data_IF_858668152803
#
_entry.id   IF_858668152803
#
_cell.length_a   1.000
_cell.length_b   1.000
_cell.length_c   1.000
_cell.angle_alpha   90.00
_cell.angle_beta   90.00
_cell.angle_gamma   90.00
#
_symmetry.space_group_name_H-M   'P 1'
#
loop_
_entity.id
_entity.type
_entity.pdbx_description
1 polymer ?
#
# COMPACT_ATOMS: atom_id res chain seq x y z
N UNK A 1 4.27 -1.99 -22.31
CA UNK A 1 5.22 -1.46 -21.43
C UNK A 1 6.51 -1.93 -22.50
N UNK A 2 6.72 -2.84 -23.55
CA UNK A 2 7.57 -3.70 -24.27
C UNK A 2 7.92 -1.80 -25.31
N UNK A 3 6.54 -1.33 -25.97
CA UNK A 3 7.48 0.08 -26.49
C UNK A 3 7.81 1.09 -26.12
N UNK A 4 6.98 1.17 -24.46
CA UNK A 4 8.03 1.99 -24.01
C UNK A 4 9.68 2.13 -23.63
N UNK A 5 9.69 0.60 -23.43
CA UNK A 5 11.23 0.47 -22.89
C UNK A 5 12.18 0.62 -24.60
N UNK A 6 11.50 0.07 -25.48
CA UNK A 6 12.25 0.32 -26.74
C UNK A 6 11.97 1.70 -27.00
N UNK A 7 11.88 2.76 -26.58
CA UNK A 7 11.91 4.21 -26.92
C UNK A 7 12.56 4.79 -25.72
N UNK A 8 13.53 3.51 -24.99
CA UNK A 8 14.29 4.77 -23.58
C UNK A 8 13.77 4.62 -22.48
N UNK A 9 12.66 4.55 -21.96
CA UNK A 9 11.57 4.63 -21.09
C UNK A 9 11.67 3.66 -19.91
N UNK A 10 12.76 3.78 -18.83
CA UNK A 10 12.44 3.16 -16.95
C UNK A 10 10.65 3.18 -17.16
N UNK A 11 10.88 1.87 -17.72
CA UNK A 11 9.12 1.08 -16.70
C UNK A 11 9.18 0.10 -15.79
N UNK A 12 8.96 0.58 -14.43
CA UNK A 12 8.47 0.41 -13.47
C UNK A 12 7.42 -0.37 -13.26
N UNK A 13 7.50 -1.92 -12.91
CA UNK A 13 6.38 -2.65 -12.55
C UNK A 13 6.06 -2.11 -10.66
N UNK A 14 4.51 -1.68 -10.55
CA UNK A 14 4.56 -1.30 -9.23
C UNK A 14 4.20 -2.50 -8.27
N UNK A 15 4.39 -4.13 -8.67
CA UNK A 15 4.22 -4.95 -7.86
C UNK A 15 5.65 -5.24 -7.53
N UNK A 16 6.34 -4.88 -8.50
CA UNK A 16 7.62 -5.49 -8.00
C UNK A 16 8.18 -3.86 -6.89
N UNK A 17 8.18 -2.46 -7.43
CA UNK A 17 8.39 -1.62 -6.54
C UNK A 17 7.89 -1.91 -4.89
N UNK A 18 6.34 -2.43 -5.32
CA UNK A 18 6.37 -2.65 -3.98
C UNK A 18 6.72 -4.04 -3.00
N UNK A 19 6.58 -4.81 -3.34
CA UNK A 19 7.56 -6.02 -2.75
C UNK A 19 9.45 -5.45 -2.96
N UNK A 20 9.62 -5.06 -3.03
CA UNK A 20 10.88 -4.35 -2.71
C UNK A 20 11.31 -3.36 -1.37
N UNK A 21 10.14 -2.57 -1.84
CA UNK A 21 10.22 -1.66 -0.61
C UNK A 21 9.50 -2.19 0.83
N UNK A 22 8.92 -3.44 0.79
CA UNK A 22 8.47 -3.99 2.16
C UNK A 22 9.48 -4.76 2.61
N UNK A 23 10.82 -4.60 2.09
CA UNK A 23 12.08 -4.68 2.83
C UNK A 23 12.54 -3.74 3.68
N UNK A 24 11.49 -2.23 3.30
CA UNK A 24 12.14 -1.50 4.49
C UNK A 24 11.00 -1.45 5.72
N UNK A 25 11.81 -1.74 6.81
CA UNK A 25 10.35 -1.91 8.31
C UNK A 25 9.78 -0.58 7.91
N UNK A 26 10.39 0.74 8.07
CA UNK A 26 8.98 1.80 8.16
C UNK A 26 8.02 1.54 6.97
N UNK A 27 8.43 1.35 6.00
CA UNK A 27 7.15 1.18 5.01
C UNK A 27 6.45 0.20 4.90
N UNK A 28 6.96 -1.30 5.54
CA UNK A 28 6.47 -2.49 5.57
C UNK A 28 5.58 -2.22 7.23
N UNK A 29 6.11 -1.22 8.10
CA UNK A 29 5.09 -0.98 9.53
C UNK A 29 4.24 0.03 8.39
N UNK A 30 4.23 1.18 7.90
CA UNK A 30 3.16 2.10 7.18
C UNK A 30 1.94 1.03 6.25
N UNK A 31 2.56 0.17 6.02
CA UNK A 31 1.50 -0.59 4.64
C UNK A 31 0.22 -1.79 5.41
N UNK A 32 1.17 -2.31 6.81
CA UNK A 32 0.68 -3.12 7.85
C UNK A 32 -0.09 -2.65 8.50
N UNK A 33 0.10 -1.10 9.29
CA UNK A 33 -0.60 -0.64 9.81
C UNK A 33 -2.32 -0.41 9.16
N UNK A 34 -1.89 0.03 7.81
CA UNK A 34 -3.25 0.30 6.92
C UNK A 34 -4.30 -0.98 6.99
N UNK A 35 -3.37 -1.74 6.72
CA UNK A 35 -3.96 -3.92 6.41
C UNK A 35 -4.50 -4.28 7.50
N UNK A 36 -4.12 -3.80 8.73
CA UNK A 36 -4.57 -5.05 9.61
C UNK A 36 -4.39 -4.31 10.92
N UNK A 37 -3.87 -2.80 11.22
CA UNK A 37 -3.88 -2.07 12.42
C UNK A 37 -5.16 -2.41 13.27
N UNK A 38 -4.83 -1.82 14.50
CA UNK A 38 -5.60 -2.31 15.18
C UNK A 38 -7.21 -1.34 15.29
N UNK A 39 -7.33 -0.17 14.65
CA UNK A 39 -8.51 0.70 13.85
C UNK A 39 -9.44 -0.54 12.72
N UNK A 40 -8.53 -0.99 11.96
CA UNK A 40 -9.09 -1.96 10.98
C UNK A 40 -9.80 -3.38 11.27
N UNK A 41 -8.80 -3.82 12.34
CA UNK A 41 -9.14 -5.65 12.91
C UNK A 41 -9.47 -5.70 14.11
N UNK A 42 -9.16 -4.21 15.26
CA UNK A 42 -9.56 -4.71 16.32
C UNK A 42 -8.49 -5.08 17.11
N UNK A 43 -7.64 -4.80 18.53
CA UNK A 43 -6.49 -4.59 18.97
C UNK A 43 -6.21 -5.81 18.97
N UNK A 44 -7.04 -7.02 19.38
CA UNK A 44 -6.14 -8.52 19.81
C UNK A 44 -6.22 -9.27 18.27
N UNK A 45 -7.04 -8.57 17.17
CA UNK A 45 -6.32 -8.97 15.82
C UNK A 45 -5.60 -8.72 15.62
N UNK A 46 -4.96 -7.79 15.67
CA UNK A 46 -4.23 -6.94 15.08
C UNK A 46 -2.70 -7.41 15.05
N UNK A 47 -2.75 -7.41 16.31
CA UNK A 47 -1.14 -8.23 17.71
C UNK A 47 -0.77 -9.59 16.74
N UNK A 48 -1.46 -10.13 16.83
CA UNK A 48 -1.46 -11.80 15.77
C UNK A 48 -1.24 -11.72 14.42
N UNK A 49 -1.86 -10.93 13.69
CA UNK A 49 -1.42 -10.82 12.12
C UNK A 49 -0.73 -9.85 11.73
N UNK A 50 -0.29 -9.19 12.59
CA UNK A 50 1.25 -8.00 12.51
C UNK A 50 2.32 -9.27 12.61
N UNK A 51 2.22 -10.21 13.42
CA UNK A 51 3.27 -11.18 13.85
C UNK A 51 3.33 -11.92 12.49
N UNK A 52 2.23 -12.63 12.11
CA UNK A 52 2.13 -13.59 10.78
C UNK A 52 2.55 -13.13 9.97
N UNK A 53 1.93 -11.68 9.18
CA UNK A 53 1.81 -10.48 8.00
C UNK A 53 3.92 -10.15 8.20
N UNK A 54 4.99 -9.98 9.60
CA UNK A 54 5.81 -9.57 9.52
C UNK A 54 6.90 -10.20 9.36
N UNK A 55 6.09 -11.88 9.43
CA UNK A 55 6.83 -13.65 9.06
C UNK A 55 7.09 -13.43 7.55
N UNK A 56 6.22 -12.32 6.76
CA UNK A 56 6.03 -13.76 5.35
C UNK A 56 7.05 -12.86 5.01
N UNK A 57 7.73 -13.31 3.64
CA UNK A 57 9.08 -12.90 2.51
C UNK A 57 8.51 -11.59 2.28
N UNK A 58 9.37 -10.83 1.52
CA UNK A 58 8.62 -9.44 0.97
C UNK A 58 7.65 -9.53 -0.42
N UNK A 59 8.13 -10.94 -1.05
CA UNK A 59 7.14 -11.09 -2.04
C UNK A 59 5.85 -11.55 -1.44
N UNK A 60 5.98 -12.23 -0.77
CA UNK A 60 4.65 -13.04 -0.11
C UNK A 60 3.30 -12.07 0.24
N UNK A 61 4.38 -11.33 0.97
CA UNK A 61 3.59 -10.20 1.57
C UNK A 61 3.01 -9.14 0.62
N UNK A 62 3.43 -8.67 -0.11
CA UNK A 62 3.43 -8.29 -1.07
C UNK A 62 2.11 -8.65 -2.59
N UNK A 63 1.66 -10.11 -2.11
CA UNK A 63 0.89 -10.60 -2.62
C UNK A 63 -0.60 -10.37 -2.52
N UNK A 64 -0.34 -11.16 -0.91
CA UNK A 64 -1.01 -11.17 0.17
C UNK A 64 -1.83 -9.43 -0.21
N UNK A 65 -1.08 -8.60 0.18
CA UNK A 65 -1.39 -7.21 0.24
C UNK A 65 -1.91 -6.66 -1.00
N UNK A 66 -1.55 -7.18 -2.24
CA UNK A 66 -2.31 -6.50 -3.36
C UNK A 66 -3.72 -7.47 -3.74
N UNK A 67 -3.19 -9.00 -3.76
CA UNK A 67 -3.80 -10.22 -4.06
C UNK A 67 -5.39 -10.38 -2.78
N UNK A 68 -5.16 -9.55 -1.81
CA UNK A 68 -5.97 -10.44 -0.40
C UNK A 68 -5.83 -11.43 -0.12
N UNK A 69 -6.20 -11.54 1.02
CA UNK A 69 -6.17 -13.40 1.68
C UNK A 69 -7.86 -13.68 2.35
N UNK A 70 -7.98 -14.72 1.84
CA UNK A 70 -9.59 -14.80 2.59
C UNK A 70 -9.12 -15.58 4.28
N UNK A 71 -9.76 -15.69 4.74
CA UNK A 71 -10.23 -15.97 6.37
C UNK A 71 -9.92 -17.99 6.25
N UNK A 72 -10.23 -18.41 4.82
CA UNK A 72 -9.80 -20.16 4.76
C UNK A 72 -8.54 -20.04 4.52
N UNK A 73 -8.16 -19.35 3.43
CA UNK A 73 -6.73 -19.67 3.02
C UNK A 73 -5.76 -19.23 4.84
N UNK A 74 -5.79 -18.16 5.40
CA UNK A 74 -4.94 -17.54 6.25
C UNK A 74 -4.99 -18.77 7.29
N UNK A 75 -5.81 -19.78 7.56
CA UNK A 75 -6.56 -20.57 8.13
C UNK A 75 -5.57 -21.71 7.70
N UNK A 76 -5.49 -22.35 6.67
CA UNK A 76 -4.99 -23.15 5.97
C UNK A 76 -3.23 -22.89 6.40
N UNK A 77 -2.87 -21.65 6.09
CA UNK A 77 -1.64 -21.16 6.01
C UNK A 77 -0.99 -21.64 7.55
N UNK A 78 -1.85 -21.12 8.70
CA UNK A 78 -1.27 -21.35 10.11
C UNK A 78 -1.69 -22.75 10.07
N UNK A 79 -2.54 -23.48 10.14
CA UNK A 79 -2.40 -24.83 10.29
C UNK A 79 -1.22 -25.77 9.88
N UNK A 80 -0.38 -25.41 8.76
CA UNK A 80 0.82 -25.88 7.92
C UNK A 80 1.94 -25.04 9.14
N UNK A 81 1.99 -24.28 9.71
CA UNK A 81 3.02 -23.86 10.28
C UNK A 81 3.21 -24.20 12.28
N UNK A 82 4.29 -25.18 11.88
CA UNK A 82 4.23 -25.88 13.78
C UNK A 82 3.54 -25.16 14.40
N UNK A 83 2.39 -25.50 15.21
CA UNK A 83 1.64 -25.63 16.34
C UNK A 83 0.95 -24.42 17.19
N UNK A 84 0.65 -23.16 15.83
CA UNK A 84 0.58 -21.98 16.12
C UNK A 84 -1.21 -22.20 16.01
N UNK A 85 -2.32 -22.78 16.71
CA UNK A 85 -3.43 -22.64 16.83
C UNK A 85 -4.21 -21.38 17.19
N UNK A 86 -3.56 -20.81 17.30
CA UNK A 86 -3.68 -19.27 17.66
C UNK A 86 -4.87 -18.01 17.45
N UNK A 87 -4.90 -18.51 15.96
CA UNK A 87 -6.57 -18.58 15.50
C UNK A 87 -7.71 -19.38 15.98
N UNK A 88 -8.05 -19.24 17.57
CA UNK A 88 -9.15 -20.15 17.17
C UNK A 88 -10.20 -19.61 15.97
N UNK A 89 -11.12 -20.80 15.74
CA UNK A 89 -11.91 -20.72 14.76
C UNK A 89 -13.00 -19.52 15.24
N UNK A 90 -13.04 -19.07 16.31
CA UNK A 90 -13.66 -18.27 17.19
C UNK A 90 -13.54 -16.72 16.72
N UNK A 91 -12.37 -16.38 16.52
CA UNK A 91 -11.53 -15.23 16.81
C UNK A 91 -11.85 -14.77 15.20
N UNK A 92 -11.47 -15.84 13.99
CA UNK A 92 -11.42 -15.55 12.36
C UNK A 92 -13.08 -15.42 12.04
N UNK A 93 -13.84 -15.80 12.85
CA UNK A 93 -15.35 -15.79 12.56
C UNK A 93 -15.77 -14.44 13.42
N UNK A 94 -15.10 -13.84 14.07
CA UNK A 94 -15.77 -12.49 14.63
C UNK A 94 -15.50 -11.16 13.27
N UNK A 95 -14.52 -11.52 12.56
CA UNK A 95 -14.25 -10.49 10.99
C UNK A 95 -15.35 -10.81 10.41
N UNK A 96 -16.25 -9.54 9.91
CA UNK A 96 -16.93 -9.70 9.02
C UNK A 96 -16.73 -9.83 7.49
N UNK A 97 -17.46 -10.36 6.54
CA UNK A 97 -16.90 -10.57 5.22
C UNK A 97 -15.78 -12.12 5.45
N UNK A 98 -15.54 -12.59 3.89
CA UNK A 98 -14.97 -13.45 3.69
C UNK A 98 -13.60 -13.56 3.42
N UNK A 99 -12.99 -12.23 3.45
CA UNK A 99 -11.77 -11.66 4.03
C UNK A 99 -10.85 -11.63 5.31
N UNK A 100 -9.31 -11.39 5.12
CA UNK A 100 -9.06 -10.92 6.34
C UNK A 100 -8.30 -9.40 6.04
N UNK A 101 -7.86 -9.57 5.00
CA UNK A 101 -7.41 -8.70 3.82
C UNK A 101 -7.85 -8.55 2.39
N UNK A 102 -8.81 -8.00 2.23
CA UNK A 102 -9.15 -7.43 0.39
C UNK A 102 -8.53 -7.06 -0.44
N UNK A 103 -8.85 -7.73 -1.31
CA UNK A 103 -8.10 -7.19 -2.88
C UNK A 103 -7.95 -6.13 -3.19
N UNK A 104 -6.90 -5.57 -3.48
CA UNK A 104 -7.18 -3.92 -4.25
C UNK A 104 -7.80 -4.18 -5.53
N UNK A 105 -8.50 -3.61 -5.65
CA UNK A 105 -9.65 -3.51 -6.64
C UNK A 105 -9.57 -3.05 -7.63
N UNK A 106 -8.56 -1.66 -8.18
CA UNK A 106 -8.42 -1.00 -8.71
C UNK A 106 -6.72 -1.03 -9.60
N UNK A 107 -6.13 -1.05 -9.06
CA UNK A 107 -4.48 -0.91 -9.06
C UNK A 107 -4.23 -0.85 -10.61
N UNK A 108 -4.72 -1.14 -11.63
CA UNK A 108 -4.66 -0.87 -12.74
C UNK A 108 -4.44 0.63 -13.05
N UNK A 109 -5.37 1.24 -12.12
CA UNK A 109 -5.66 2.72 -12.26
C UNK A 109 -4.73 3.73 -11.30
N UNK A 110 -3.31 3.69 -11.86
CA UNK A 110 -2.11 3.84 -11.62
C UNK A 110 -2.38 5.49 -10.75
N UNK A 111 -2.95 6.27 -12.32
CA UNK A 111 -3.10 7.88 -11.75
C UNK A 111 -4.13 8.21 -10.24
N UNK A 112 -5.20 7.77 -10.32
CA UNK A 112 -6.22 7.36 -9.32
C UNK A 112 -5.59 7.84 -7.89
N UNK A 113 -4.86 6.46 -7.73
CA UNK A 113 -3.98 6.49 -6.26
C UNK A 113 -2.41 7.81 -6.32
N UNK A 114 -2.09 8.26 -7.53
CA UNK A 114 -1.15 8.93 -7.36
C UNK A 114 -0.79 9.45 -8.03
N UNK A 115 -0.66 11.10 -8.26
CA UNK A 115 -0.74 12.27 -9.68
C UNK A 115 0.39 13.13 -9.50
N UNK A 116 1.04 12.73 -11.04
CA UNK A 116 2.23 13.76 -10.66
C UNK A 116 2.54 15.23 -11.30
N UNK A 117 2.34 16.33 -10.80
CA UNK A 117 2.27 17.34 -11.27
C UNK A 117 3.24 18.58 -10.85
N UNK A 118 3.65 18.78 -12.26
CA UNK A 118 5.11 19.42 -12.02
C UNK A 118 5.92 19.25 -11.32
N UNK A 119 6.88 19.46 -10.62
CA UNK A 119 7.59 19.01 -9.81
C UNK A 119 7.01 18.23 -8.98
N UNK A 120 6.85 17.80 -8.22
CA UNK A 120 6.14 17.02 -7.04
C UNK A 120 5.18 15.91 -7.50
N UNK A 121 4.61 15.13 -6.25
CA UNK A 121 3.75 13.76 -6.62
C UNK A 121 2.78 14.24 -5.39
N UNK A 122 1.29 13.96 -5.78
CA UNK A 122 -0.07 13.74 -4.99
C UNK A 122 0.07 12.16 -4.68
N UNK A 123 0.02 12.20 -3.41
CA UNK A 123 -0.88 10.55 -2.99
C UNK A 123 -2.41 11.05 -2.30
N UNK A 124 -3.12 10.46 -3.28
CA UNK A 124 -4.52 10.96 -3.26
C UNK A 124 -5.06 10.19 -2.24
N UNK A 125 -6.02 11.20 -1.69
CA UNK A 125 -7.24 10.86 -0.50
C UNK A 125 -8.60 10.03 -1.35
N UNK A 126 -8.45 8.83 -1.51
CA UNK A 126 -9.79 8.10 -2.40
C UNK A 126 -10.47 8.25 -1.58
N UNK A 127 -11.90 8.48 -2.43
CA UNK A 127 -13.25 8.60 -2.18
C UNK A 127 -14.08 7.42 -1.61
N UNK A 128 -13.50 5.83 -2.30
CA UNK A 128 -13.80 5.25 -1.90
C UNK A 128 -12.96 4.57 -0.73
N UNK A 129 -13.62 4.04 0.09
CA UNK A 129 -12.77 2.93 1.70
C UNK A 129 -11.81 2.19 0.97
N UNK A 130 -12.39 1.27 0.37
CA UNK A 130 -11.65 -0.29 -0.29
C UNK A 130 -10.49 -0.21 -1.35
N UNK A 131 -10.35 1.32 -1.36
CA UNK A 131 -9.05 1.86 -2.86
C UNK A 131 -8.24 2.62 -1.56
N UNK A 132 -8.38 2.56 -0.66
CA UNK A 132 -7.27 4.00 0.43
C UNK A 132 -5.88 2.99 0.65
N UNK A 133 -6.09 1.74 0.42
CA UNK A 133 -4.45 0.76 0.95
C UNK A 133 -3.84 1.05 -0.65
N UNK A 134 -4.92 1.64 -1.83
CA UNK A 134 -3.79 1.62 -2.82
C UNK A 134 -2.80 3.01 -2.95
N UNK A 135 -3.78 4.14 -2.32
CA UNK A 135 -2.41 5.01 -2.27
C UNK A 135 -1.80 5.24 -1.43
N UNK A 136 -1.71 3.84 -0.15
CA UNK A 136 -0.93 3.79 1.04
C UNK A 136 0.83 3.11 0.43
N UNK A 137 -0.28 2.18 -0.52
CA UNK A 137 0.87 1.60 -1.46
C UNK A 137 1.97 2.57 -2.35
N UNK A 138 1.48 3.35 -2.59
CA UNK A 138 2.45 4.73 -3.67
C UNK A 138 2.40 5.14 -2.50
N UNK A 139 2.88 5.99 -1.51
CA UNK A 139 2.90 6.58 -0.46
C UNK A 139 4.73 5.55 0.22
N UNK A 140 4.72 4.31 0.62
CA UNK A 140 5.45 3.97 0.82
C UNK A 140 6.64 3.43 -0.26
N UNK A 141 6.05 3.49 -1.48
CA UNK A 141 7.47 3.84 -2.65
C UNK A 141 7.56 5.03 -2.65
N UNK A 142 7.12 5.99 -2.46
CA UNK A 142 7.48 7.41 -3.12
C UNK A 142 8.40 7.60 -1.47
N UNK A 143 7.98 7.21 -0.26
CA UNK A 143 9.06 7.65 1.11
C UNK A 143 10.46 6.93 1.28
N UNK A 144 10.14 5.82 1.06
CA UNK A 144 10.82 4.52 1.44
C UNK A 144 11.58 3.85 0.08
N UNK A 145 11.28 3.53 -0.58
CA UNK A 145 12.07 3.23 -1.82
C UNK A 145 13.26 3.00 -2.26
N UNK A 146 14.61 2.72 -1.83
CA UNK A 146 15.54 3.26 -2.21
C UNK A 146 16.06 3.65 -3.60
N UNK A 147 15.50 3.38 -4.80
CA UNK A 147 15.89 3.85 -5.91
C UNK A 147 15.07 4.75 -6.52
N UNK A 148 13.43 5.21 -5.39
CA UNK A 148 12.96 6.17 -5.68
C UNK A 148 12.28 7.63 -4.89
N UNK A 149 12.50 7.30 -3.88
CA UNK A 149 12.66 8.07 -2.40
C UNK A 149 13.71 9.48 -2.77
N UNK A 150 15.27 9.04 -3.21
CA UNK A 150 16.32 9.69 -3.67
C UNK A 150 15.93 10.82 -4.58
N UNK A 151 15.17 10.01 -5.88
CA UNK A 151 14.88 11.24 -6.84
C UNK A 151 13.96 12.04 -6.60
N UNK A 152 12.94 11.47 -5.36
CA UNK A 152 11.83 12.54 -5.13
C UNK A 152 12.62 13.81 -4.36
N UNK A 153 13.55 13.64 -3.34
CA UNK A 153 14.32 14.29 -2.75
C UNK A 153 15.55 15.17 -3.58
N UNK A 154 16.30 14.94 -4.60
CA UNK A 154 16.41 15.63 -5.60
C UNK A 154 15.60 16.52 -6.46
N UNK A 155 14.32 15.89 -6.48
CA UNK A 155 13.62 17.12 -7.32
C UNK A 155 12.91 18.10 -5.86
N UNK A 156 12.88 17.95 -4.95
CA UNK A 156 12.07 18.63 -4.14
C UNK A 156 13.70 19.74 -3.55
N UNK A 157 14.98 19.49 -3.87
CA UNK A 157 16.21 20.21 -3.66
C UNK A 157 16.46 20.57 -1.88
N UNK A 158 16.36 21.83 -1.69
CA UNK A 158 16.41 22.05 -0.24
C UNK A 158 15.65 22.15 0.71
N UNK A 159 14.46 22.09 -0.12
CA UNK A 159 12.95 21.51 0.56
C UNK A 159 12.78 20.30 1.33
N UNK A 160 13.68 19.70 1.02
CA UNK A 160 13.59 18.30 1.68
C UNK A 160 12.72 17.28 0.65
N UNK A 161 12.50 16.03 0.89
CA UNK A 161 11.65 15.19 0.37
C UNK A 161 10.16 15.08 0.37
N UNK A 162 9.86 15.69 1.75
CA UNK A 162 8.03 15.73 2.03
C UNK A 162 7.52 17.11 1.25
N UNK A 163 8.65 18.06 1.11
CA UNK A 163 8.32 19.33 0.34
C UNK A 163 7.63 19.02 -1.26
N UNK A 164 8.09 17.75 -1.66
CA UNK A 164 7.34 17.64 -3.18
C UNK A 164 6.33 16.45 -3.01
N UNK A 165 5.84 15.64 -1.67
CA UNK A 165 4.66 14.65 -1.56
C UNK A 165 3.74 15.22 -1.05
N UNK A 166 2.84 15.24 -1.28
CA UNK A 166 1.26 15.66 -0.98
C UNK A 166 0.60 14.39 -0.44
N UNK A 167 0.57 14.34 0.91
CA UNK A 167 -0.35 13.13 1.03
C UNK A 167 -0.74 13.19 2.85
N UNK A 168 -0.47 13.93 3.37
CA UNK A 168 -0.90 13.55 4.94
C UNK A 168 -2.50 14.25 5.03
N UNK A 169 -2.73 15.17 4.94
CA UNK A 169 -3.88 16.08 5.53
C UNK A 169 -5.23 15.22 4.50
N UNK A 170 -4.61 14.79 2.74
CA UNK A 170 -5.84 14.38 2.42
C UNK A 170 -6.79 12.77 3.17
N UNK A 171 -5.80 12.16 3.92
CA UNK A 171 -6.20 11.16 4.31
C UNK A 171 -6.70 10.70 5.56
N UNK A 172 -6.38 12.01 6.15
CA UNK A 172 -6.90 12.32 7.64
C UNK A 172 -8.43 13.02 7.62
N UNK A 173 -8.87 13.39 6.74
CA UNK A 173 -9.96 14.48 6.02
C UNK A 173 -10.83 13.35 5.36
N UNK A 174 -12.21 12.41 5.84
CA UNK A 174 -12.86 11.90 5.17
C UNK A 174 -13.65 13.35 4.12
N UNK A 175 -13.52 13.93 4.51
CA UNK A 175 -14.50 15.40 3.90
C UNK A 175 -13.99 16.27 2.74
N UNK A 176 -12.96 15.82 2.06
CA UNK A 176 -12.06 16.30 1.17
C UNK A 176 -11.56 14.51 -0.03
N UNK A 177 -11.92 14.60 -0.72
CA UNK A 177 -10.84 13.10 -1.76
C UNK A 177 -10.85 13.99 -3.18
N UNK A 178 -9.75 13.64 -3.30
CA UNK A 178 -9.54 14.16 -4.87
C UNK A 178 -8.27 12.10 -5.35
N UNK A 179 -8.90 12.39 -6.39
CA UNK A 179 -8.42 11.02 -7.31
C UNK A 179 -7.78 11.72 -8.99
N UNK A 180 -6.95 11.11 -9.14
CA UNK A 180 -6.26 11.07 -10.50
C UNK A 180 -7.07 12.05 -12.16
N UNK A 181 -8.59 11.57 -12.18
CA UNK A 181 -9.62 12.30 -12.69
C UNK A 181 -9.64 13.69 -12.64
N UNK A 182 -9.57 14.40 -11.07
CA UNK A 182 -9.36 15.69 -10.69
C UNK A 182 -8.77 16.79 -11.34
N UNK A 183 -7.56 15.81 -11.94
CA UNK A 183 -6.22 16.50 -12.27
C UNK A 183 -6.14 16.81 -13.99
N UNK A 184 -6.72 18.05 -14.13
CA UNK A 184 -6.35 18.30 -15.72
C UNK A 184 -4.85 19.12 -16.04
N UNK A 185 -4.17 18.96 -16.62
CA UNK A 185 -2.97 19.80 -17.07
C UNK A 185 -3.39 20.80 -18.26
N UNK A 186 -3.29 21.89 -18.18
CA UNK A 186 -3.71 22.83 -19.15
C UNK A 186 -2.45 23.48 -19.95
N UNK A 187 -1.39 23.37 -19.79
CA UNK A 187 -0.17 23.75 -19.94
C UNK A 187 1.13 23.78 -19.15
N UNK A 188 2.46 23.71 -19.30
CA UNK A 188 3.67 23.84 -18.36
C UNK A 188 3.35 25.92 -17.71
#
# INVERSE_FOLDING_TARGET
TAILRSEGVIVHDFRELFAEVLAVPEARRLVLDEAVGPDVVGVSASELLMDYFHSLPDADLAEVLLGGITRAELRERLSSSDGRDLFSSTYLSTLEGPFVVTPLPNLLFTRDASAWLYGGVSVNSMALEPRRREAIGYEAVYRYHPAIAPRLAELAGSDGPDARLWCEEGRVSAASTIEGGDFQILGN
#
